data_IF_933566152818
#
_entry.id   IF_933566152818
#
_cell.length_a   1.000
_cell.length_b   1.000
_cell.length_c   1.000
_cell.angle_alpha   90.00
_cell.angle_beta   90.00
_cell.angle_gamma   90.00
#
_symmetry.space_group_name_H-M   'P 1'
#
loop_
_entity.id
_entity.type
_entity.pdbx_description
1 polymer ?
#
# COMPACT_ATOMS: atom_id res chain seq x y z
N UNK A 1 11.96 -25.55 16.54
CA UNK A 1 11.14 -24.70 17.76
C UNK A 1 9.70 -24.70 17.67
N UNK A 2 8.72 -25.24 18.23
CA UNK A 2 7.18 -25.42 17.81
C UNK A 2 6.97 -24.10 18.53
N UNK A 3 6.75 -23.15 17.53
CA UNK A 3 5.87 -21.69 17.85
C UNK A 3 4.71 -22.53 18.95
N UNK A 4 4.10 -22.16 19.96
CA UNK A 4 2.82 -22.51 20.49
C UNK A 4 1.73 -21.92 18.97
N UNK A 5 0.90 -22.39 18.64
CA UNK A 5 -0.09 -22.78 17.83
C UNK A 5 -0.69 -21.44 18.28
N UNK A 6 -1.16 -21.15 19.72
CA UNK A 6 -2.24 -20.02 20.09
C UNK A 6 -1.06 -18.76 20.17
N UNK A 7 -0.08 -18.58 19.93
CA UNK A 7 0.66 -17.33 19.24
C UNK A 7 0.88 -17.07 17.98
N UNK A 8 0.69 -18.06 17.54
CA UNK A 8 0.64 -17.93 15.97
C UNK A 8 -0.55 -17.46 15.49
N UNK A 9 -1.68 -17.76 15.89
CA UNK A 9 -2.49 -16.99 15.87
C UNK A 9 -2.76 -15.91 16.04
N UNK A 10 -2.49 -15.39 17.68
CA UNK A 10 -2.37 -14.11 17.71
C UNK A 10 -1.50 -13.08 17.05
N UNK A 11 -0.64 -13.81 16.28
CA UNK A 11 0.45 -12.64 15.69
C UNK A 11 -0.61 -12.62 14.01
N UNK A 12 -1.47 -13.81 13.45
CA UNK A 12 -2.63 -13.44 12.45
C UNK A 12 -2.92 -12.36 12.56
N UNK A 13 -3.37 -12.38 14.04
CA UNK A 13 -4.36 -10.89 13.97
C UNK A 13 -3.55 -9.69 13.80
N UNK A 14 -2.50 -9.15 14.10
CA UNK A 14 -1.36 -8.56 14.46
C UNK A 14 -1.11 -8.34 12.39
N UNK A 15 -0.60 -9.29 12.43
CA UNK A 15 -0.63 -8.86 10.85
C UNK A 15 -2.18 -7.88 10.14
N UNK A 16 -3.03 -9.11 10.15
CA UNK A 16 -4.56 -8.48 9.78
C UNK A 16 -4.32 -6.55 10.12
N UNK A 17 -4.14 -6.39 10.97
CA UNK A 17 -4.35 -5.14 11.62
C UNK A 17 -3.34 -4.40 10.60
N UNK A 18 -2.00 -4.73 11.15
CA UNK A 18 -0.87 -4.18 10.21
C UNK A 18 -1.15 -3.45 9.19
N UNK A 19 -1.64 -4.93 7.28
CA UNK A 19 -1.95 -4.84 6.61
C UNK A 19 -3.05 -4.03 6.46
N UNK A 20 -4.01 -4.27 7.56
CA UNK A 20 -5.39 -2.95 7.39
C UNK A 20 -5.18 -1.57 7.10
N UNK A 21 -3.73 -1.00 8.12
CA UNK A 21 -2.90 0.22 8.29
C UNK A 21 -1.98 0.76 7.26
N UNK A 22 -1.54 -0.42 6.86
CA UNK A 22 -0.86 0.06 5.06
C UNK A 22 -1.83 -0.11 3.73
N UNK A 23 -2.94 -0.68 4.09
CA UNK A 23 -4.06 -0.27 2.70
C UNK A 23 -4.69 1.12 2.82
N UNK A 24 -5.31 1.52 4.39
CA UNK A 24 -5.61 2.78 4.45
C UNK A 24 -4.82 3.80 4.17
N UNK A 25 -3.58 3.29 4.82
CA UNK A 25 -2.26 5.04 4.15
C UNK A 25 -2.36 4.69 3.20
N UNK A 26 -2.08 3.53 2.17
CA UNK A 26 -2.06 3.72 0.72
C UNK A 26 -3.44 4.35 -0.16
N UNK A 27 -4.37 4.21 0.38
CA UNK A 27 -5.49 4.71 -0.20
C UNK A 27 -5.75 6.31 0.45
N UNK A 28 -4.73 6.98 1.09
CA UNK A 28 -4.92 8.13 1.71
C UNK A 28 -4.00 8.79 0.50
N UNK A 29 -2.67 8.06 0.61
CA UNK A 29 -1.75 8.52 -0.47
C UNK A 29 -2.34 8.60 -2.06
N UNK A 30 -3.55 7.61 -2.77
CA UNK A 30 -4.11 7.36 -3.62
C UNK A 30 -4.82 9.00 -3.90
N UNK A 31 -5.45 9.52 -2.57
CA UNK A 31 -6.05 10.85 -2.89
C UNK A 31 -5.22 11.69 -2.51
N UNK A 32 -4.02 11.82 -2.43
CA UNK A 32 -3.33 12.56 -2.88
C UNK A 32 -2.85 12.86 -4.08
N UNK A 33 -2.59 12.12 -4.59
CA UNK A 33 -2.09 11.76 -6.00
C UNK A 33 -3.24 12.27 -6.81
N UNK A 34 -4.50 11.92 -6.42
CA UNK A 34 -5.48 12.28 -7.74
C UNK A 34 -5.97 14.10 -7.03
N UNK A 35 -5.46 14.55 -6.25
CA UNK A 35 -5.65 15.99 -5.69
C UNK A 35 -4.68 16.73 -6.70
N UNK A 36 -3.06 16.37 -6.42
CA UNK A 36 -2.43 16.57 -7.50
C UNK A 36 -2.46 16.30 -9.01
N UNK A 37 -3.29 15.21 -9.40
CA UNK A 37 -3.76 15.61 -10.96
C UNK A 37 -4.99 16.50 -11.19
N UNK A 38 -5.34 16.79 -10.29
CA UNK A 38 -6.77 17.76 -10.74
C UNK A 38 -6.13 19.05 -10.66
N UNK A 39 -4.46 19.47 -10.01
CA UNK A 39 -4.08 20.54 -10.15
C UNK A 39 -3.53 20.57 -11.42
N UNK A 40 -2.47 19.78 -12.01
CA UNK A 40 -2.14 19.28 -12.93
C UNK A 40 -3.18 19.31 -14.16
N UNK A 41 -4.29 18.88 -14.08
CA UNK A 41 -5.71 19.27 -15.14
C UNK A 41 -5.85 20.45 -15.27
N UNK A 42 -5.76 21.62 -14.31
CA UNK A 42 -5.87 22.72 -14.59
C UNK A 42 -5.34 23.40 -15.02
N UNK A 43 -3.79 22.81 -14.71
CA UNK A 43 -2.40 23.62 -15.23
C UNK A 43 -2.55 23.66 -16.70
N UNK A 44 -3.02 22.49 -17.40
CA UNK A 44 -3.02 22.23 -18.61
C UNK A 44 -3.70 22.74 -19.13
N UNK A 45 -4.82 23.52 -18.57
CA UNK A 45 -5.43 24.52 -19.63
C UNK A 45 -5.04 25.83 -19.83
N UNK A 46 -3.65 26.29 -18.37
CA UNK A 46 -3.40 27.67 -18.86
C UNK A 46 -2.23 27.76 -19.76
N UNK A 47 -2.48 28.58 -20.81
CA UNK A 47 -1.55 28.82 -22.35
C UNK A 47 -0.46 29.28 -21.63
N UNK A 48 0.57 29.96 -20.63
CA UNK A 48 1.64 29.65 -19.85
C UNK A 48 2.23 28.69 -19.76
N UNK A 49 1.41 27.22 -19.26
CA UNK A 49 2.38 26.04 -18.95
C UNK A 49 2.79 25.54 -20.19
N UNK A 50 4.04 24.22 -19.80
CA UNK A 50 4.56 23.89 -20.62
C UNK A 50 3.33 22.40 -20.99
N UNK A 51 2.71 21.79 -22.14
CA UNK A 51 2.04 20.82 -22.09
C UNK A 51 2.71 19.70 -21.91
N UNK A 52 3.86 19.50 -22.32
CA UNK A 52 4.41 18.19 -22.71
C UNK A 52 4.81 18.15 -20.91
N UNK A 53 5.42 19.34 -20.18
CA UNK A 53 5.70 18.99 -18.66
C UNK A 53 4.52 18.32 -17.89
N UNK A 54 3.09 19.00 -18.72
CA UNK A 54 1.89 18.66 -17.97
C UNK A 54 1.70 17.13 -18.43
N UNK A 55 1.83 16.66 -19.58
CA UNK A 55 1.39 15.20 -19.56
C UNK A 55 2.20 14.35 -19.17
N UNK A 56 4.14 15.01 -18.98
CA UNK A 56 4.72 13.68 -18.45
C UNK A 56 4.47 13.39 -16.87
N UNK A 57 4.02 14.71 -15.74
CA UNK A 57 3.65 14.91 -14.81
C UNK A 57 2.22 14.19 -14.26
N UNK A 58 1.55 14.27 -15.42
CA UNK A 58 0.04 13.58 -15.59
C UNK A 58 0.29 12.02 -15.26
N UNK A 59 1.49 11.20 -16.48
CA UNK A 59 1.50 10.10 -16.62
C UNK A 59 2.11 9.42 -15.37
N UNK A 60 3.10 10.25 -14.89
CA UNK A 60 3.54 9.52 -14.09
C UNK A 60 2.71 9.52 -12.27
N UNK A 61 2.14 10.55 -12.36
CA UNK A 61 0.73 10.70 -11.26
C UNK A 61 0.06 8.94 -11.59
N UNK A 62 -0.31 9.11 -12.43
CA UNK A 62 -0.99 7.86 -12.89
C UNK A 62 -0.13 6.66 -12.49
N UNK A 63 1.13 5.92 -13.01
CA UNK A 63 1.94 5.05 -12.18
C UNK A 63 1.64 4.97 -11.14
N UNK A 64 2.00 6.34 -10.57
CA UNK A 64 2.14 6.29 -8.79
C UNK A 64 0.70 5.53 -8.00
N UNK A 65 -0.42 6.13 -8.80
CA UNK A 65 -2.12 5.82 -8.56
C UNK A 65 -1.80 3.91 -8.76
N UNK A 66 -1.47 3.79 -9.89
CA UNK A 66 -1.63 2.36 -10.03
C UNK A 66 -0.92 1.62 -9.34
N UNK A 67 -0.02 1.57 -8.94
CA UNK A 67 1.19 1.22 -7.89
C UNK A 67 0.15 1.19 -6.64
N UNK A 68 0.25 2.27 -6.22
CA UNK A 68 -0.87 2.15 -4.92
C UNK A 68 -2.22 1.20 -5.05
N UNK A 69 -2.96 1.21 -6.18
CA UNK A 69 -4.09 0.87 -6.12
C UNK A 69 -3.77 -1.07 -5.78
N UNK A 70 -2.80 -1.24 -6.59
CA UNK A 70 -2.23 -2.46 -6.64
C UNK A 70 -1.72 -2.94 -5.43
N UNK A 71 -1.18 -1.97 -4.59
CA UNK A 71 -0.61 -2.36 -3.34
C UNK A 71 -2.30 -2.75 -2.02
N UNK A 72 -2.85 -1.97 -2.60
CA UNK A 72 -4.44 -1.79 -1.76
C UNK A 72 -5.24 -3.33 -1.80
N UNK A 73 -4.87 -3.96 -2.88
CA UNK A 73 -5.44 -5.21 -3.52
C UNK A 73 -4.54 -6.13 -2.49
N UNK A 74 -3.28 -5.92 -3.19
CA UNK A 74 -2.58 -6.87 -2.19
C UNK A 74 -2.55 -6.88 -0.31
N UNK A 75 -2.22 -5.92 -0.20
CA UNK A 75 -2.85 -5.90 1.82
C UNK A 75 -4.16 -6.43 1.92
N UNK A 76 -5.22 -5.98 1.06
CA UNK A 76 -6.43 -6.36 1.36
C UNK A 76 -6.89 -7.77 1.29
N UNK A 77 -6.04 -8.82 0.37
CA UNK A 77 -6.41 -10.01 0.03
C UNK A 77 -5.38 -10.79 0.88
N UNK A 78 -4.32 -10.20 1.64
CA UNK A 78 -3.47 -10.70 2.78
C UNK A 78 -4.01 -10.43 4.27
N UNK A 79 -4.68 -9.66 4.41
CA UNK A 79 -5.70 -9.46 5.67
C UNK A 79 -6.81 -10.09 5.72
N UNK A 80 -7.60 -10.35 4.85
CA UNK A 80 -8.66 -11.10 4.40
C UNK A 80 -8.33 -12.55 4.94
N UNK A 81 -6.92 -12.91 4.38
CA UNK A 81 -6.37 -14.39 4.92
C UNK A 81 -5.93 -14.66 6.22
N UNK A 82 -5.23 -13.85 6.35
CA UNK A 82 -4.79 -13.30 8.20
C UNK A 82 -5.83 -13.60 8.91
N UNK A 83 -7.06 -12.69 8.69
CA UNK A 83 -8.91 -13.03 9.00
C UNK A 83 -8.91 -14.49 9.22
N UNK A 84 -9.16 -14.74 8.30
CA UNK A 84 -9.30 -16.38 7.59
C UNK A 84 -8.63 -17.22 8.65
N UNK A 85 -7.40 -17.35 8.45
CA UNK A 85 -6.74 -17.99 9.56
C UNK A 85 -6.75 -17.77 11.15
N UNK A 86 -6.86 -16.49 11.32
CA UNK A 86 -7.18 -16.25 12.65
C UNK A 86 -8.47 -16.55 13.30
N UNK A 87 -9.38 -16.76 12.69
CA UNK A 87 -11.13 -16.44 13.13
C UNK A 87 -11.01 -18.56 13.19
N UNK A 88 -9.89 -19.33 12.54
CA UNK A 88 -10.17 -20.82 12.94
C UNK A 88 -10.12 -20.95 14.27
N UNK A 89 -10.47 -22.11 14.47
CA UNK A 89 -10.49 -22.83 15.79
C UNK A 89 -9.15 -23.86 15.88
N UNK A 90 -8.46 -23.57 17.50
CA UNK A 90 -6.72 -24.18 17.86
C UNK A 90 -6.58 -25.42 17.41
N UNK A 91 -8.16 -26.32 17.58
CA UNK A 91 -8.44 -27.42 17.73
C UNK A 91 -7.98 -28.27 16.13
N UNK A 92 -8.43 -27.29 15.11
CA UNK A 92 -8.62 -27.76 13.39
C UNK A 92 -7.00 -27.82 13.71
N UNK A 93 -6.30 -26.97 13.73
CA UNK A 93 -4.63 -26.99 13.19
C UNK A 93 -3.76 -28.08 14.80
N UNK A 94 -4.58 -28.88 15.63
CA UNK A 94 -3.98 -29.73 16.45
C UNK A 94 -4.51 -31.28 16.00
N UNK A 95 -5.30 -31.29 15.74
CA UNK A 95 -6.34 -32.62 15.26
C UNK A 95 -6.67 -33.10 13.80
N UNK A 96 -5.77 -32.48 12.71
CA UNK A 96 -5.59 -32.73 11.33
C UNK A 96 -3.76 -33.12 11.56
N UNK A 97 -3.47 -34.09 10.63
CA UNK A 97 -2.14 -34.49 10.13
C UNK A 97 -1.66 -33.31 9.12
N UNK A 98 -1.16 -32.35 9.61
CA UNK A 98 -0.29 -31.74 8.11
C UNK A 98 -1.10 -30.39 8.42
N UNK A 99 -2.38 -29.86 9.47
CA UNK A 99 -2.57 -28.49 9.27
C UNK A 99 -1.47 -27.33 10.40
N UNK A 100 -0.60 -28.27 10.94
CA UNK A 100 0.19 -27.52 11.89
C UNK A 100 1.73 -26.76 10.61
N UNK A 101 1.71 -27.56 9.84
CA UNK A 101 2.94 -27.36 8.82
C UNK A 101 2.27 -26.32 7.89
N UNK A 102 1.20 -26.22 7.36
CA UNK A 102 -0.05 -25.72 6.25
C UNK A 102 0.00 -24.16 7.12
N UNK A 103 -0.39 -24.09 8.87
CA UNK A 103 -0.36 -22.52 9.46
C UNK A 103 1.05 -22.16 9.62
N UNK A 104 2.04 -22.66 9.58
CA UNK A 104 3.50 -22.63 9.77
C UNK A 104 4.02 -21.65 8.81
N UNK A 105 3.67 -22.50 7.64
CA UNK A 105 4.11 -21.69 5.98
C UNK A 105 2.81 -20.56 5.89
N UNK A 106 1.98 -20.62 6.10
CA UNK A 106 0.80 -19.24 5.98
C UNK A 106 1.62 -18.57 6.80
N UNK A 107 1.91 -18.45 8.03
CA UNK A 107 2.38 -16.96 8.35
C UNK A 107 3.71 -16.91 8.48
N UNK A 108 4.33 -17.63 7.93
CA UNK A 108 5.82 -17.37 7.29
C UNK A 108 5.68 -16.25 6.14
N UNK A 109 4.49 -16.90 5.23
CA UNK A 109 3.87 -16.29 3.83
C UNK A 109 3.70 -14.75 4.21
N UNK A 110 2.61 -14.67 5.28
CA UNK A 110 2.10 -13.04 5.84
C UNK A 110 3.15 -12.52 6.24
N UNK A 111 4.03 -12.48 7.18
CA UNK A 111 5.43 -12.07 7.92
C UNK A 111 5.77 -11.33 6.73
N UNK A 112 6.36 -11.87 5.34
CA UNK A 112 7.30 -11.27 4.30
C UNK A 112 6.01 -10.67 3.80
N UNK A 113 4.87 -11.06 3.20
CA UNK A 113 4.06 -10.41 2.59
C UNK A 113 3.48 -8.86 3.27
N UNK A 114 3.54 -9.18 4.77
CA UNK A 114 3.04 -7.81 5.54
C UNK A 114 4.52 -6.71 5.24
N UNK A 115 5.67 -7.19 5.63
CA UNK A 115 7.10 -6.89 5.53
C UNK A 115 7.23 -5.50 4.04
N UNK A 116 7.18 -6.39 3.06
CA UNK A 116 6.88 -6.38 1.85
C UNK A 116 6.23 -4.82 1.82
N UNK A 117 5.00 -5.25 1.81
CA UNK A 117 3.65 -4.14 1.98
C UNK A 117 3.82 -2.83 2.62
N UNK A 118 5.05 -3.17 3.86
CA UNK A 118 5.24 -1.87 4.64
C UNK A 118 6.32 -1.11 3.58
N UNK A 119 7.22 -1.68 3.50
CA UNK A 119 8.19 -1.41 2.49
C UNK A 119 8.13 -0.43 1.75
N UNK A 120 7.18 -1.15 0.77
CA UNK A 120 7.04 -0.58 -0.77
C UNK A 120 5.82 0.71 -0.43
N UNK A 121 5.08 0.70 0.92
CA UNK A 121 4.43 1.73 1.13
C UNK A 121 5.21 3.28 1.88
N UNK A 122 6.44 2.45 1.96
CA UNK A 122 7.48 3.69 2.79
C UNK A 122 7.73 4.40 1.42
N UNK A 123 8.29 3.39 0.76
CA UNK A 123 8.98 3.96 -0.78
C UNK A 123 7.77 4.59 -1.83
N UNK A 124 6.69 4.32 -1.94
CA UNK A 124 5.58 4.57 -2.45
C UNK A 124 5.30 5.89 -2.09
N UNK A 125 5.09 6.14 -0.24
CA UNK A 125 4.75 7.37 0.09
C UNK A 125 6.33 8.37 -0.27
N UNK A 126 7.30 8.15 0.08
CA UNK A 126 8.22 9.44 0.04
C UNK A 126 8.51 9.63 -2.05
N UNK A 127 8.03 9.10 -2.82
CA UNK A 127 7.86 9.34 -4.24
C UNK A 127 6.36 10.13 -3.98
N UNK A 128 5.44 9.41 -3.53
CA UNK A 128 4.05 10.52 -3.75
C UNK A 128 4.96 12.24 -3.28
N UNK A 129 5.56 12.36 -2.24
CA UNK A 129 5.72 13.13 -1.58
C UNK A 129 6.09 14.26 -2.55
N UNK A 130 7.30 13.39 -3.17
CA UNK A 130 8.41 13.98 -4.15
C UNK A 130 7.48 14.37 -5.16
N UNK A 131 6.79 14.06 -5.93
CA UNK A 131 5.75 13.78 -7.20
C UNK A 131 4.89 14.88 -6.96
N UNK A 132 4.09 15.10 -5.97
CA UNK A 132 3.16 16.12 -5.18
C UNK A 132 4.13 17.85 -5.47
N UNK A 133 5.15 17.87 -4.10
CA UNK A 133 5.97 18.77 -4.49
C UNK A 133 6.25 19.20 -5.64
N UNK A 134 6.81 18.78 -6.41
CA UNK A 134 7.18 19.06 -7.95
C UNK A 134 5.96 19.50 -8.83
N UNK A 135 4.48 18.98 -8.98
CA UNK A 135 3.55 19.71 -9.21
C UNK A 135 2.97 21.44 -8.51
N UNK A 136 3.29 21.12 -7.48
CA UNK A 136 3.25 22.26 -6.91
C UNK A 136 3.96 23.51 -7.19
N UNK A 137 5.44 23.48 -7.54
CA UNK A 137 6.70 23.82 -7.64
C UNK A 137 6.11 24.37 -8.87
N UNK A 138 5.98 23.54 -9.74
CA UNK A 138 5.02 24.14 -11.45
C UNK A 138 4.59 25.01 -11.28
N UNK A 139 2.67 24.97 -10.44
CA UNK A 139 2.27 25.98 -10.25
C UNK A 139 2.43 27.48 -9.98
N UNK A 140 3.94 27.48 -9.30
CA UNK A 140 4.32 28.81 -8.83
C UNK A 140 5.22 29.63 -9.88
N UNK A 141 4.59 30.62 -10.70
CA UNK A 141 5.47 31.13 -11.55
C UNK A 141 6.17 32.11 -11.18
N UNK A 142 6.69 32.31 -10.42
CA UNK A 142 7.05 33.82 -9.98
C UNK A 142 7.55 33.57 -8.70
N UNK A 143 9.00 33.29 -8.56
CA UNK A 143 9.95 33.32 -7.60
C UNK A 143 11.63 32.97 -8.04
N UNK A 144 11.84 33.28 -8.76
CA UNK A 144 13.01 33.76 -9.38
C UNK A 144 13.15 34.88 -10.02
N UNK A 145 13.56 36.08 -8.78
CA UNK A 145 14.19 37.07 -9.30
C UNK A 145 15.68 37.29 -10.01
#
# INVERSE_FOLDING_TARGET
MAIDTAQQVMQLGDYAKRLSAARDRSYALAREVERSRGVLDFMAHDPASDPALCEYATKALELLCENLVRLCALTDEASANAEALASLPLKYFSNETGTAGELDAAVASLVEATTTAETELVELAQVVAEACEAVDEMRRPEQIG
#
